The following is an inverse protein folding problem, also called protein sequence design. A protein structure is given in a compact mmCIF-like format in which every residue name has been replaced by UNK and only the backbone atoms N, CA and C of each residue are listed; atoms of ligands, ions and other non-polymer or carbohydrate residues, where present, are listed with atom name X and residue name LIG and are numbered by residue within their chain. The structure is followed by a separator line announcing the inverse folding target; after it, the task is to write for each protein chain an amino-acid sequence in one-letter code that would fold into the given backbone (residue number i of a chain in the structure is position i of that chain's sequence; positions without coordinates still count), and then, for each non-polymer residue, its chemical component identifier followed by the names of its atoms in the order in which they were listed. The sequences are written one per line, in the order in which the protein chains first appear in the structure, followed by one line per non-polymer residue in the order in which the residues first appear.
data_IF_049239744293
#
_entry.id   IF_049239744293
#
_cell.length_a   1.000
_cell.length_b   1.000
_cell.length_c   1.000
_cell.angle_alpha   90.00
_cell.angle_beta   90.00
_cell.angle_gamma   90.00
#
_symmetry.space_group_name_H-M   'P 1'
#
loop_
_entity.id
_entity.type
_entity.pdbx_description
1 polymer ?
#
# COMPACT_ATOMS: atom_id res chain seq x y z
N UNK A 1 -13.58 -15.64 6.29
CA UNK A 1 -12.97 -15.79 4.92
C UNK A 1 -13.03 -14.68 3.95
N UNK A 2 -13.58 -13.33 4.35
CA UNK A 2 -13.57 -12.19 3.42
C UNK A 2 -11.75 -11.74 3.74
N UNK A 3 -11.00 -11.77 4.65
CA UNK A 3 -9.57 -11.79 5.11
C UNK A 3 -8.76 -12.32 4.69
N UNK A 4 -8.73 -13.28 3.53
CA UNK A 4 -8.24 -14.15 2.72
C UNK A 4 -8.71 -13.97 1.53
N UNK A 5 -9.57 -13.13 0.80
CA UNK A 5 -9.63 -12.59 -0.40
C UNK A 5 -9.07 -11.15 -0.82
N UNK A 6 -8.49 -10.57 0.38
CA UNK A 6 -7.23 -9.57 0.57
C UNK A 6 -5.94 -10.06 0.29
N UNK A 7 -5.36 -11.05 0.58
CA UNK A 7 -4.46 -12.12 0.28
C UNK A 7 -4.33 -12.53 -0.91
N UNK A 8 -5.28 -13.32 -1.40
CA UNK A 8 -5.87 -13.64 -3.09
C UNK A 8 -5.62 -12.66 -4.23
N UNK A 9 -6.30 -11.54 -3.79
CA UNK A 9 -6.09 -10.50 -4.61
C UNK A 9 -4.27 -9.80 -4.83
N UNK A 10 -4.06 -9.92 -3.66
CA UNK A 10 -2.52 -9.71 -3.76
C UNK A 10 -1.50 -10.53 -4.55
N UNK A 11 -2.09 -11.82 -3.98
CA UNK A 11 -1.35 -13.05 -4.75
C UNK A 11 -1.50 -12.96 -6.54
N UNK A 12 -2.38 -12.31 -6.86
CA UNK A 12 -3.09 -11.81 -7.96
C UNK A 12 -1.75 -11.29 -8.91
N UNK A 13 -1.80 -9.82 -7.92
CA UNK A 13 -1.12 -8.85 -8.35
C UNK A 13 0.22 -8.81 -8.57
N UNK A 14 0.67 -9.04 -7.45
CA UNK A 14 2.24 -9.87 -7.23
C UNK A 14 2.40 -10.55 -8.04
N UNK A 15 2.05 -12.25 -7.87
CA UNK A 15 2.03 -12.85 -8.98
C UNK A 15 2.35 -12.91 -10.22
N UNK A 16 1.39 -11.84 -10.56
CA UNK A 16 1.00 -11.40 -12.01
C UNK A 16 2.15 -10.22 -12.36
N UNK A 17 3.28 -9.97 -11.45
CA UNK A 17 4.36 -9.18 -11.43
C UNK A 17 3.74 -7.51 -11.86
N UNK A 18 2.46 -7.22 -11.35
CA UNK A 18 1.68 -5.74 -11.75
C UNK A 18 2.58 -4.86 -10.82
N UNK A 19 2.85 -3.53 -11.44
CA UNK A 19 3.71 -2.27 -9.97
C UNK A 19 2.27 -2.04 -9.81
N UNK A 20 2.67 -2.21 -8.49
CA UNK A 20 1.58 -1.42 -7.35
C UNK A 20 2.36 -0.24 -6.99
N UNK A 21 1.65 0.88 -6.73
CA UNK A 21 2.48 2.25 -5.89
C UNK A 21 3.12 2.29 -4.76
N UNK A 22 2.46 1.42 -4.25
CA UNK A 22 3.00 1.16 -2.58
C UNK A 22 4.29 0.18 -2.63
N UNK A 23 4.61 -0.40 -4.04
CA UNK A 23 5.88 -1.28 -3.44
C UNK A 23 7.31 -0.30 -3.98
N UNK A 24 7.04 0.75 -4.80
CA UNK A 24 7.58 1.55 -5.01
C UNK A 24 7.99 2.78 -4.11
N UNK A 25 7.36 2.47 -3.11
CA UNK A 25 7.59 3.10 -1.43
C UNK A 25 9.01 3.30 -0.77
N UNK A 26 9.73 1.92 -1.46
CA UNK A 26 11.28 1.26 -0.97
C UNK A 26 12.13 1.41 -1.89
N UNK A 27 12.04 1.03 -3.01
CA UNK A 27 13.16 0.70 -4.03
C UNK A 27 13.68 2.05 -4.88
N UNK A 28 12.83 2.82 -5.15
CA UNK A 28 13.15 4.42 -5.95
C UNK A 28 13.49 5.03 -4.66
N UNK A 29 13.52 5.03 -3.43
CA UNK A 29 13.89 6.38 -2.47
C UNK A 29 15.35 5.54 -2.14
N UNK A 30 15.33 4.46 -2.34
CA UNK A 30 17.34 4.29 -1.43
C UNK A 30 18.41 5.02 -2.63
N UNK A 31 17.97 5.24 -4.06
CA UNK A 31 18.94 6.32 -4.72
C UNK A 31 18.56 7.25 -4.70
N UNK A 32 17.16 8.08 -4.14
CA UNK A 32 16.98 9.65 -3.77
C UNK A 32 17.84 9.78 -2.42
N UNK A 33 17.79 8.94 -1.28
CA UNK A 33 18.84 9.36 -0.31
C UNK A 33 20.08 9.20 -0.51
N UNK A 34 20.52 8.41 -1.14
CA UNK A 34 22.37 8.49 -1.54
C UNK A 34 22.82 9.92 -2.26
N UNK A 35 21.83 9.91 -3.47
CA UNK A 35 22.48 11.13 -4.51
C UNK A 35 21.83 12.44 -3.93
N UNK A 36 20.78 12.70 -3.72
CA UNK A 36 19.86 13.63 -2.84
C UNK A 36 20.10 14.75 -3.36
N UNK A 37 19.86 14.60 -4.82
CA UNK A 37 19.61 15.56 -6.21
C UNK A 37 17.89 15.86 -6.70
N UNK A 38 18.29 16.71 -6.94
CA UNK A 38 16.54 17.64 -7.38
C UNK A 38 16.25 16.25 -9.00
N UNK A 39 16.92 16.23 -9.75
CA UNK A 39 17.12 14.97 -10.62
C UNK A 39 16.11 13.96 -10.49
N UNK A 40 16.98 13.08 -9.06
CA UNK A 40 16.48 11.84 -9.01
C UNK A 40 15.05 12.51 -7.95
N UNK A 41 14.59 13.40 -7.91
CA UNK A 41 13.94 13.59 -7.12
C UNK A 41 12.54 13.93 -7.91
N UNK A 42 12.85 14.28 -8.75
CA UNK A 42 11.61 15.14 -9.99
C UNK A 42 11.15 13.32 -10.47
N UNK A 43 12.36 12.17 -10.81
CA UNK A 43 12.23 10.71 -11.37
C UNK A 43 11.10 9.83 -10.57
N UNK A 44 11.48 10.26 -9.16
CA UNK A 44 10.92 9.40 -8.41
C UNK A 44 9.49 9.87 -8.33
N UNK A 45 8.94 11.31 -8.05
CA UNK A 45 7.89 11.78 -8.32
C UNK A 45 7.04 11.24 -9.33
N UNK A 46 8.09 11.28 -10.55
CA UNK A 46 7.11 10.91 -12.01
C UNK A 46 7.30 9.77 -11.51
N UNK A 47 7.35 8.89 -11.71
CA UNK A 47 7.36 7.12 -11.59
C UNK A 47 5.67 7.25 -10.58
N UNK A 48 6.20 7.45 -9.15
CA UNK A 48 4.98 7.67 -8.61
C UNK A 48 3.79 8.35 -9.14
N UNK A 49 3.42 9.17 -9.24
CA UNK A 49 2.50 9.98 -10.08
C UNK A 49 1.85 8.65 -11.27
N UNK A 50 2.58 8.19 -12.62
CA UNK A 50 2.11 7.54 -13.66
C UNK A 50 1.82 6.17 -12.65
N UNK A 51 2.59 5.28 -11.90
CA UNK A 51 1.90 4.04 -11.06
C UNK A 51 0.67 4.13 -10.68
N UNK A 52 0.77 5.22 -9.36
CA UNK A 52 -0.32 5.15 -9.00
C UNK A 52 -1.58 5.95 -9.62
N UNK A 53 -1.26 7.07 -10.69
CA UNK A 53 -2.38 6.82 -11.51
C UNK A 53 -3.37 5.94 -12.34
N UNK A 54 -2.24 4.95 -13.37
CA UNK A 54 -2.61 3.96 -13.16
C UNK A 54 -3.45 2.69 -12.13
N UNK A 55 -2.87 2.34 -11.12
CA UNK A 55 -3.14 1.60 -9.79
C UNK A 55 -5.22 1.79 -9.65
N UNK A 56 -5.08 3.54 -9.48
CA UNK A 56 -6.43 4.39 -9.55
C UNK A 56 -7.19 3.55 -10.14
N UNK A 57 -6.91 4.01 -11.44
CA UNK A 57 -7.84 3.84 -12.24
C UNK A 57 -8.38 2.89 -12.67
N UNK A 58 -7.35 1.60 -12.27
CA UNK A 58 -7.84 0.13 -12.61
C UNK A 58 -8.83 -0.10 -11.33
N UNK A 59 -8.37 0.69 -10.04
CA UNK A 59 -9.31 0.43 -9.00
C UNK A 59 -10.71 1.17 -9.14
N UNK A 60 -11.02 2.33 -9.81
CA UNK A 60 -11.89 2.93 -10.44
C UNK A 60 -12.68 1.93 -11.57
N UNK A 61 -12.34 1.36 -12.46
CA UNK A 61 -12.94 0.18 -13.00
C UNK A 61 -13.18 -0.88 -12.50
N UNK A 62 -13.11 -1.17 -11.79
CA UNK A 62 -13.20 -2.65 -11.06
C UNK A 62 -14.49 -2.01 -10.10
N UNK A 63 -14.35 -1.09 -9.29
CA UNK A 63 -15.59 -0.70 -8.95
C UNK A 63 -16.94 -0.34 -9.31
N UNK A 64 -16.63 0.67 -10.65
CA UNK A 64 -17.27 0.71 -11.71
C UNK A 64 -18.05 -0.33 -12.51
N UNK A 65 -17.10 -1.47 -12.09
CA UNK A 65 -17.48 -2.74 -13.23
C UNK A 65 -18.43 -3.15 -12.14
N UNK A 66 -18.06 -3.72 -10.39
CA UNK A 66 -18.84 -4.12 -9.84
C UNK A 66 -20.25 -3.31 -8.94
N UNK A 67 -19.98 -2.12 -9.77
CA UNK A 67 -21.50 -1.41 -9.05
C UNK A 67 -22.23 -1.30 -10.26
N UNK A 68 -22.16 -1.32 -11.18
CA UNK A 68 -23.04 -0.82 -12.34
C UNK A 68 -23.13 -1.17 -13.67
N UNK A 69 -22.53 -2.96 -12.89
CA UNK A 69 -22.69 -3.98 -14.54
C UNK A 69 -23.67 -5.28 -13.51
N UNK A 70 -24.24 -5.95 -14.75
CA UNK A 70 -25.01 -7.07 -14.03
C UNK A 70 -24.14 -8.30 -13.85
N UNK A 71 -22.44 -8.15 -13.82
CA UNK A 71 -21.71 -9.23 -13.77
C UNK A 71 -21.46 -9.89 -12.38
N UNK A 72 -21.92 -9.06 -11.46
CA UNK A 72 -22.14 -9.92 -9.77
C UNK A 72 -23.76 -9.47 -9.45
N UNK A 73 -24.00 -10.90 -8.80
CA UNK A 73 -25.49 -11.07 -8.50
C UNK A 73 -25.67 -10.13 -6.60
N UNK A 74 -27.02 -9.20 -6.62
CA UNK A 74 -26.98 -9.14 -5.64
C UNK A 74 -26.50 -9.07 -4.19
N UNK A 75 -26.16 -10.10 -3.93
CA UNK A 75 -25.80 -10.50 -2.82
C UNK A 75 -23.96 -10.67 -2.26
N UNK A 76 -23.66 -10.51 -3.78
CA UNK A 76 -21.89 -10.18 -3.87
C UNK A 76 -22.11 -8.51 -3.30
N UNK A 77 -22.97 -7.99 -4.24
CA UNK A 77 -22.81 -6.14 -3.76
C UNK A 77 -22.92 -5.78 -2.58
N UNK A 78 -24.21 -6.61 -1.98
CA UNK A 78 -24.44 -6.28 -0.54
C UNK A 78 -23.36 -6.68 0.37
N UNK A 79 -22.71 -7.54 0.36
CA UNK A 79 -21.43 -8.13 0.88
C UNK A 79 -20.55 -6.93 0.43
N UNK A 80 -19.83 -6.58 -0.75
CA UNK A 80 -19.07 -5.65 -0.68
C UNK A 80 -19.77 -3.97 -0.16
N UNK A 81 -21.30 -3.70 -0.19
CA UNK A 81 -21.29 -2.68 0.51
C UNK A 81 -21.25 -2.18 1.77
N UNK A 82 -21.65 -3.83 2.78
CA UNK A 82 -21.08 -3.74 4.08
C UNK A 82 -19.71 -3.79 4.48
N UNK A 83 -18.90 -4.37 3.43
CA UNK A 83 -17.21 -3.76 3.84
C UNK A 83 -16.77 -3.13 3.36
N UNK A 84 -17.02 -2.08 2.41
CA UNK A 84 -17.13 -0.50 1.83
C UNK A 84 -17.20 0.11 2.90
N UNK A 85 -18.49 0.39 3.03
CA UNK A 85 -18.51 1.03 4.50
C UNK A 85 -17.62 0.84 5.90
N UNK A 86 -17.05 -0.04 6.09
CA UNK A 86 -16.72 -0.66 7.52
C UNK A 86 -14.67 0.00 6.96
N UNK A 87 -14.83 0.10 5.82
CA UNK A 87 -13.35 0.40 5.01
C UNK A 87 -13.40 1.62 5.45
N UNK A 88 -14.26 2.53 4.73
CA UNK A 88 -14.49 4.54 5.01
C UNK A 88 -14.59 4.74 6.30
N UNK A 89 -14.71 3.99 7.06
CA UNK A 89 -15.69 4.34 8.18
C UNK A 89 -14.18 4.98 9.63
N UNK A 90 -13.27 5.89 9.06
CA UNK A 90 -12.25 5.87 9.73
C UNK A 90 -11.77 7.49 9.63
N UNK A 91 -11.53 7.88 10.85
CA UNK A 91 -10.84 9.40 10.90
C UNK A 91 -9.75 9.55 9.85
N UNK A 92 -9.77 10.89 9.51
CA UNK A 92 -8.53 10.93 8.66
C UNK A 92 -7.22 10.63 9.14
N UNK A 93 -7.07 10.93 11.04
CA UNK A 93 -5.42 10.48 11.50
C UNK A 93 -5.68 9.04 11.48
N UNK A 94 -6.79 8.22 11.99
CA UNK A 94 -6.78 6.93 12.15
C UNK A 94 -6.41 6.33 10.68
N UNK A 95 -6.72 6.59 10.09
CA UNK A 95 -6.54 6.14 8.04
C UNK A 95 -4.86 6.60 8.07
N UNK A 96 -4.31 7.64 8.51
CA UNK A 96 -2.97 8.42 8.11
C UNK A 96 -2.31 7.21 8.99
N UNK A 97 -2.67 6.75 10.21
CA UNK A 97 -1.62 6.01 11.27
C UNK A 97 -1.86 4.36 10.47
N UNK A 98 -3.34 3.87 10.23
CA UNK A 98 -3.47 2.68 9.63
C UNK A 98 -2.63 2.64 8.39
N UNK A 99 -2.79 3.53 7.39
CA UNK A 99 -1.85 3.67 6.24
C UNK A 99 -0.24 3.44 6.71
N UNK A 100 0.42 4.14 7.66
CA UNK A 100 1.42 4.04 8.15
C UNK A 100 1.87 2.32 8.33
N UNK A 101 1.09 1.45 8.61
CA UNK A 101 1.37 0.47 9.16
C UNK A 101 0.92 -0.67 7.53
N UNK A 102 0.16 -0.27 7.01
CA UNK A 102 0.17 -1.41 5.87
C UNK A 102 1.22 -0.86 5.05
N UNK A 103 1.84 0.59 4.69
CA UNK A 103 2.90 0.80 3.65
C UNK A 103 4.17 0.33 4.74
N UNK A 104 4.15 0.27 5.59
CA UNK A 104 5.62 -0.49 6.25
C UNK A 104 5.53 -2.25 5.55
N UNK A 105 3.80 -3.15 6.25
CA UNK A 105 4.14 -3.96 5.79
C UNK A 105 4.56 -4.40 4.22
N UNK A 106 4.06 -3.46 3.57
CA UNK A 106 4.20 -3.85 2.04
C UNK A 106 5.32 -3.47 1.68
N UNK A 107 6.12 -2.13 1.91
CA UNK A 107 7.85 -1.92 2.09
C UNK A 107 8.95 -3.09 2.36
N UNK A 108 8.23 -3.86 3.78
CA UNK A 108 9.13 -5.38 4.31
C UNK A 108 8.63 -6.29 3.36
N UNK A 109 7.69 -6.58 2.89
CA UNK A 109 6.76 -7.75 1.56
C UNK A 109 8.30 -7.32 0.44
N UNK A 110 7.93 -6.30 -0.05
CA UNK A 110 9.03 -6.04 -1.45
C UNK A 110 10.75 -6.16 -1.11
N UNK A 111 10.64 -5.93 -0.03
CA UNK A 111 12.77 -6.12 0.77
C UNK A 111 12.66 -7.52 1.30
N UNK A 112 12.16 -8.30 2.12
CA UNK A 112 12.01 -10.08 2.29
C UNK A 112 11.99 -10.79 0.90
N UNK A 113 11.24 -10.19 -0.15
CA UNK A 113 11.02 -10.87 -1.51
C UNK A 113 12.33 -10.81 -2.26
N UNK A 114 12.90 -9.57 -2.25
CA UNK A 114 14.46 -9.52 -3.01
C UNK A 114 15.55 -10.38 -2.08
N UNK A 115 15.23 -11.05 -0.58
CA UNK A 115 16.03 -11.87 -0.24
C UNK A 115 15.88 -13.01 0.02
N UNK A 116 14.73 -13.44 -0.47
CA UNK A 116 14.25 -14.59 -0.36
C UNK A 116 14.20 -15.32 -2.02
N UNK A 117 15.31 -16.70 -2.10
CA UNK A 117 14.79 -17.66 -3.07
C UNK A 117 13.99 -18.31 -3.33
N UNK A 118 13.05 -19.11 -2.31
CA UNK A 118 11.82 -20.01 -2.01
C UNK A 118 10.87 -19.13 -1.34
N UNK A 119 10.00 -19.94 -1.09
CA UNK A 119 8.78 -19.25 -0.02
C UNK A 119 8.02 -17.79 -0.36
N UNK A 120 8.01 -17.28 -1.52
CA UNK A 120 8.08 -16.26 -1.85
C UNK A 120 6.27 -15.30 -2.23
N UNK A 121 5.37 -16.73 -2.22
CA UNK A 121 4.10 -16.70 -1.78
C UNK A 121 3.43 -16.96 -0.56
N UNK A 122 4.36 -17.40 -0.14
CA UNK A 122 4.09 -17.69 1.74
C UNK A 122 4.61 -16.19 2.29
N UNK A 123 5.55 -15.71 2.08
CA UNK A 123 5.69 -14.29 2.47
C UNK A 123 4.49 -13.52 1.81
N UNK A 124 4.52 -13.42 0.73
CA UNK A 124 3.03 -12.55 -0.26
C UNK A 124 1.45 -12.32 0.89
N UNK A 125 1.10 -13.96 0.99
CA UNK A 125 -0.10 -14.46 1.32
C UNK A 125 0.11 -14.00 3.34
N UNK A 126 1.41 -14.46 3.87
CA UNK A 126 0.98 -13.53 5.47
C UNK A 126 0.99 -12.45 5.54
N UNK A 127 2.11 -11.74 4.68
CA UNK A 127 2.25 -10.06 5.11
C UNK A 127 0.61 -9.14 4.43
N UNK A 128 0.19 -9.93 3.22
CA UNK A 128 -0.88 -9.03 2.88
C UNK A 128 -2.22 -9.85 3.95
N UNK A 129 -2.23 -10.98 4.24
CA UNK A 129 -3.34 -11.14 5.40
C UNK A 129 -3.16 -10.26 6.40
N UNK A 130 -1.74 -9.97 6.89
CA UNK A 130 -1.63 -9.36 8.34
C UNK A 130 -2.12 -7.69 8.07
N UNK A 131 -2.19 -7.10 6.85
CA UNK A 131 -2.80 -5.87 6.46
C UNK A 131 -4.20 -5.99 6.29
N UNK A 132 -5.01 -7.49 5.58
CA UNK A 132 -6.57 -6.96 6.09
C UNK A 132 -6.90 -7.93 7.39
N UNK A 133 -5.78 -8.55 7.63
CA UNK A 133 -6.38 -9.17 9.96
C UNK A 133 -6.56 -7.64 10.35
N UNK A 134 -5.35 -6.54 10.61
CA UNK A 134 -5.29 -5.24 10.77
C UNK A 134 -6.49 -4.15 10.74
N UNK A 135 -6.91 -4.47 9.39
CA UNK A 135 -8.17 -3.52 8.83
C UNK A 135 -7.17 -2.31 9.07
N UNK A 136 -6.00 -2.39 8.10
CA UNK A 136 -5.47 -1.12 7.58
C UNK A 136 -5.41 -0.80 5.94
N UNK A 137 -6.06 0.45 6.23
CA UNK A 137 -6.43 1.31 4.98
C UNK A 137 -4.69 1.56 4.02
N UNK A 138 -5.70 0.98 2.70
CA UNK A 138 -4.19 1.07 1.81
C UNK A 138 -4.68 1.71 0.43
N UNK A 139 -4.16 2.51 -0.28
CA UNK A 139 -4.94 3.43 -1.19
C UNK A 139 -4.99 2.45 -2.42
N UNK A 140 -4.16 1.91 -2.77
CA UNK A 140 -4.88 0.79 -4.44
C UNK A 140 -6.02 -0.24 -3.82
N UNK A 141 -5.90 -0.99 -2.76
CA UNK A 141 -6.60 -1.82 -2.72
C UNK A 141 -8.51 -1.69 -2.20
N UNK A 142 -8.03 -0.41 -0.75
CA UNK A 142 -9.45 0.90 -0.27
C UNK A 142 -9.91 1.42 -0.70
N UNK A 143 -9.06 1.70 -2.01
CA UNK A 143 -9.96 2.49 -3.27
C UNK A 143 -11.34 2.11 -3.95
N UNK A 144 -10.76 0.50 -4.03
CA UNK A 144 -12.07 -0.03 -4.86
C UNK A 144 -12.84 -0.50 -4.03
N UNK A 145 -13.16 -0.30 -2.53
CA UNK A 145 -14.11 -0.48 -1.63
C UNK A 145 -14.81 0.90 -1.27
N UNK A 146 -14.32 1.99 -1.47
CA UNK A 146 -14.16 3.63 -1.77
C UNK A 146 -14.74 3.89 -2.46
N UNK A 147 -14.39 3.67 -3.53
CA UNK A 147 -14.89 3.75 -5.05
C UNK A 147 -16.22 3.33 -5.19
N UNK A 148 -16.37 1.78 -4.72
CA UNK A 148 -17.73 1.40 -4.96
C UNK A 148 -19.16 1.94 -4.38
N UNK A 149 -18.81 2.51 -2.85
CA UNK A 149 -19.91 3.01 -2.41
C UNK A 149 -20.00 4.80 -2.90
N UNK A 150 -19.35 5.49 -3.93
CA UNK A 150 -19.17 6.24 -4.90
C UNK A 150 -19.80 6.30 -5.78
N UNK A 151 -19.69 5.19 -6.95
CA UNK A 151 -20.70 4.60 -7.43
C UNK A 151 -21.84 3.98 -7.57
N UNK A 152 -22.21 3.77 -6.29
CA UNK A 152 -23.33 3.25 -5.46
C UNK A 152 -24.23 4.82 -5.23
N UNK A 153 -23.19 5.68 -5.21
CA UNK A 153 -23.86 7.24 -4.39
C UNK A 153 -24.45 7.49 -2.94
N UNK A 154 -23.47 6.63 -2.10
CA UNK A 154 -23.67 6.16 -0.51
C UNK A 154 -22.18 7.21 -0.50
N UNK A 155 -21.62 7.27 -0.93
CA UNK A 155 -19.88 8.46 -0.51
C UNK A 155 -19.54 9.18 -1.53
N UNK A 156 -19.48 10.45 -0.94
CA UNK A 156 -19.67 11.84 -2.07
C UNK A 156 -17.75 11.39 -2.48
N UNK A 157 -17.43 12.18 -3.71
CA UNK A 157 -16.32 11.96 -4.36
C UNK A 157 -15.08 12.87 -3.54
N UNK A 158 -15.65 13.98 -2.62
CA UNK A 158 -14.62 14.48 -2.25
C UNK A 158 -14.53 14.05 -0.82
N UNK A 159 -15.69 13.06 -0.37
CA UNK A 159 -15.40 12.12 0.81
C UNK A 159 -14.72 10.95 0.55
N UNK A 160 -14.52 10.66 -0.37
CA UNK A 160 -13.70 9.73 -0.58
C UNK A 160 -11.64 10.38 -1.17
N UNK A 161 -11.65 11.47 -2.04
CA UNK A 161 -10.50 12.24 -1.78
C UNK A 161 -9.78 12.78 -0.51
N UNK A 162 -10.91 13.48 -0.12
CA UNK A 162 -9.86 14.12 1.54
C UNK A 162 -10.06 13.14 2.68
N UNK A 163 -11.36 12.13 2.84
CA UNK A 163 -11.71 11.71 3.69
C UNK A 163 -11.18 10.31 3.73
N UNK A 164 -10.32 9.68 2.63
CA UNK A 164 -9.73 8.33 2.49
C UNK A 164 -8.58 8.11 1.69
N UNK A 165 -8.51 8.74 0.94
CA UNK A 165 -7.71 8.48 0.11
C UNK A 165 -6.54 9.13 0.22
N UNK A 166 -6.48 10.75 0.33
CA UNK A 166 -5.21 11.38 1.14
C UNK A 166 -4.95 11.19 2.10
N UNK A 167 -5.36 10.70 3.31
CA UNK A 167 -4.87 10.35 4.70
C UNK A 167 -4.16 9.18 4.25
N UNK A 168 -4.54 8.21 3.37
CA UNK A 168 -4.16 6.89 3.97
C UNK A 168 -2.82 6.88 2.44
N UNK A 169 -2.77 7.20 1.31
CA UNK A 169 -1.95 7.93 0.61
C UNK A 169 -0.49 8.75 1.04
N UNK A 170 -0.64 9.32 1.90
CA UNK A 170 0.24 10.05 3.31
C UNK A 170 0.95 8.54 4.23
N UNK A 171 0.13 8.20 4.79
CA UNK A 171 0.26 7.10 5.79
C UNK A 171 0.95 5.95 5.04
N UNK A 172 0.90 5.71 3.72
CA UNK A 172 1.40 4.75 2.72
C UNK A 172 2.91 4.72 2.80
N UNK A 173 2.90 5.84 2.50
CA UNK A 173 4.31 6.77 1.63
C UNK A 173 5.04 7.15 3.02
N UNK A 174 4.61 7.66 4.13
CA UNK A 174 5.60 7.29 5.50
C UNK A 174 5.69 6.31 5.94
N UNK A 175 4.95 4.80 6.10
CA UNK A 175 5.29 3.90 6.59
C UNK A 175 6.48 3.09 5.20
N UNK A 176 5.92 2.71 3.97
CA UNK A 176 7.16 2.69 2.74
C UNK A 176 8.65 3.36 3.18
N UNK A 177 8.83 4.57 3.13
CA UNK A 177 10.25 5.17 3.29
C UNK A 177 10.39 4.97 4.59
N UNK A 178 10.31 5.01 5.64
CA UNK A 178 10.53 4.86 7.36
C UNK A 178 11.43 3.42 7.18
N UNK A 179 11.06 2.59 6.29
CA UNK A 179 11.84 1.17 6.11
C UNK A 179 12.83 1.02 5.38
N UNK A 180 13.16 2.05 4.67
CA UNK A 180 14.59 2.31 3.89
C UNK A 180 15.35 3.22 5.33
N UNK A 181 14.50 3.99 5.86
CA UNK A 181 15.42 4.84 6.65
C UNK A 181 15.65 4.16 7.68
N UNK A 182 15.22 3.12 8.15
CA UNK A 182 15.80 2.12 9.29
C UNK A 182 16.74 0.96 8.66
N UNK A 183 16.59 0.79 7.50
CA UNK A 183 17.61 -0.10 7.04
C UNK A 183 18.63 0.34 6.56
N UNK A 184 19.07 1.51 6.35
CA UNK A 184 19.92 2.23 6.13
C UNK A 184 20.86 2.69 6.92
N UNK A 185 19.85 3.16 7.96
CA UNK A 185 20.55 3.62 9.30
C UNK A 185 21.41 1.89 9.72
N UNK A 186 20.92 0.85 9.92
CA UNK A 186 21.16 -0.40 10.58
C UNK A 186 22.21 -0.63 9.77
N UNK A 187 22.52 -0.68 8.48
CA UNK A 187 23.86 -0.84 7.71
C UNK A 187 25.30 -0.07 7.84
N UNK A 188 24.48 1.27 7.95
CA UNK A 188 26.12 2.23 8.13
C UNK A 188 26.12 1.63 9.95
N UNK A 189 25.84 1.21 10.86
CA UNK A 189 26.20 1.38 11.95
C UNK A 189 26.50 0.17 12.07
N UNK A 190 26.34 -0.85 11.60
CA UNK A 190 26.75 -2.63 11.84
C UNK A 190 28.29 -2.17 10.73
N UNK A 191 28.26 -1.25 9.67
CA UNK A 191 29.37 -1.32 8.71
C UNK A 191 30.50 -0.59 9.09
N UNK A 192 30.12 0.00 10.42
CA UNK A 192 31.39 1.01 10.82
C UNK A 192 32.00 0.28 12.16
N UNK A 193 33.48 -0.18 11.62
CA UNK A 193 34.23 -0.72 12.85
C UNK A 193 34.30 -0.05 14.45
N UNK A 194 33.29 -0.62 15.42
CA UNK A 194 33.41 -0.62 16.59
C UNK A 194 35.31 -0.27 17.42
N UNK A 195 35.82 1.34 17.43
CA UNK A 195 37.00 0.98 17.85
C UNK A 195 37.21 0.71 19.02
N UNK A 196 37.70 -0.60 19.88
CA UNK A 196 37.92 -0.68 20.87
C UNK A 196 38.35 0.39 21.94
N UNK A 197 39.03 1.23 21.71
CA UNK A 197 39.84 1.97 22.37
C UNK A 197 39.50 3.39 22.49
N UNK A 198 38.46 3.30 23.54
CA UNK A 198 38.48 4.70 24.68
C UNK A 198 38.31 4.29 25.63
N UNK A 199 39.05 3.64 26.71
CA UNK A 199 39.29 3.79 28.38
C UNK A 199 40.48 4.44 27.78
N UNK A 200 40.26 5.70 28.37
CA UNK A 200 41.83 6.48 29.10
C UNK A 200 41.00 6.59 30.45
#
# INVERSE_FOLDING_TARGET
MVKMGYAVGYLLVVGGRQQLFTENTLTPIIPLLARRDMETFQRVMKLWAVVLLANLAGAHLAAWALSNTPAFDRNVQHAFDTLAHQAVAVSFGAAMVRGIFSGWLIASMVWILAAVEDGKIAVILVLTYMVGLGSFTHIVAGSVDALFLVWNGTLAWTAYAMGYALPTLIGNIIGGVSLVSALNHAQVVAGTPQNPLKKN
#
